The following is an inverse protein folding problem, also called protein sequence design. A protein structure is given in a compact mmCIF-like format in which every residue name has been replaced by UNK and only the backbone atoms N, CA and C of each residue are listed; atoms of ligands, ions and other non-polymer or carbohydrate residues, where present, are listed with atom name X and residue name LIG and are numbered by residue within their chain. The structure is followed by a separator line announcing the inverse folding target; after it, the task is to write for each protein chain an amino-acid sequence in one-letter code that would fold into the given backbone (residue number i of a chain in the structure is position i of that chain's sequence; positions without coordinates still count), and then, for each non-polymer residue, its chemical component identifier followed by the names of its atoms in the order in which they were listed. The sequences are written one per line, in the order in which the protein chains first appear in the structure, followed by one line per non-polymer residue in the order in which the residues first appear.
data_IF_079979853078
#
_entry.id   IF_079979853078
#
_cell.length_a   1.000
_cell.length_b   1.000
_cell.length_c   1.000
_cell.angle_alpha   90.00
_cell.angle_beta   90.00
_cell.angle_gamma   90.00
#
_symmetry.space_group_name_H-M   'P 1'
#
loop_
_entity.id
_entity.type
_entity.pdbx_description
1 polymer ?
#
# COMPACT_ATOMS: atom_id res chain seq x y z
N UNK A 1 -34.48 -9.72 39.99
CA UNK A 1 -33.65 -10.12 40.95
C UNK A 1 -32.23 -10.63 40.86
N UNK A 2 -31.68 -9.94 41.17
CA UNK A 2 -30.91 -9.01 42.35
C UNK A 2 -29.24 -8.25 41.54
N UNK A 3 -29.11 -7.08 42.01
CA UNK A 3 -28.28 -6.40 41.52
C UNK A 3 -26.57 -6.62 42.27
N UNK A 4 -25.67 -6.14 41.87
CA UNK A 4 -24.70 -6.24 42.63
C UNK A 4 -23.84 -4.86 42.05
N UNK A 5 -23.59 -4.20 42.79
CA UNK A 5 -22.54 -3.25 42.29
C UNK A 5 -21.33 -3.55 42.76
N UNK A 6 -20.13 -2.80 42.10
CA UNK A 6 -18.66 -3.25 42.57
C UNK A 6 -18.02 -1.94 41.97
N UNK A 7 -17.96 -1.36 43.05
CA UNK A 7 -16.75 0.12 43.16
C UNK A 7 -15.91 0.66 42.44
N UNK A 8 -15.70 1.91 42.23
CA UNK A 8 -14.77 2.61 41.65
C UNK A 8 -13.36 2.82 42.79
N UNK A 9 -12.56 2.80 42.65
CA UNK A 9 -11.62 3.07 42.93
C UNK A 9 -10.31 3.96 42.47
N UNK A 10 -10.82 4.95 43.19
CA UNK A 10 -9.74 6.47 42.54
C UNK A 10 -8.02 6.26 43.50
N UNK A 11 -7.31 6.42 42.84
CA UNK A 11 -5.98 6.50 43.28
C UNK A 11 -5.66 7.87 43.10
N UNK A 12 -5.55 8.89 43.77
CA UNK A 12 -4.43 10.12 44.22
C UNK A 12 -3.09 10.11 43.63
N UNK A 13 -2.68 11.29 43.63
CA UNK A 13 -1.44 11.59 42.94
C UNK A 13 -0.53 11.51 44.54
N UNK A 14 0.58 11.72 43.71
CA UNK A 14 2.21 11.93 44.31
C UNK A 14 3.05 12.09 43.57
N UNK A 15 3.71 13.36 43.42
CA UNK A 15 4.61 13.85 43.33
C UNK A 15 5.70 13.51 43.71
N UNK A 16 7.05 12.86 42.64
CA UNK A 16 7.94 13.37 43.38
C UNK A 16 8.80 13.60 42.78
N UNK A 17 9.56 14.41 43.01
CA UNK A 17 10.93 15.64 42.35
C UNK A 17 12.19 15.17 42.49
N UNK A 18 13.05 14.58 41.65
CA UNK A 18 14.62 14.00 41.73
C UNK A 18 15.58 15.32 40.82
N UNK A 19 16.30 15.37 41.60
CA UNK A 19 17.35 16.31 40.99
C UNK A 19 18.07 15.90 40.20
N UNK A 20 18.49 16.41 38.79
CA UNK A 20 19.66 16.01 38.11
C UNK A 20 21.08 16.37 38.43
N UNK A 21 21.55 15.68 38.73
CA UNK A 21 23.21 15.49 38.73
C UNK A 21 23.96 14.81 37.84
N UNK A 22 24.51 16.07 36.72
CA UNK A 22 25.31 16.12 35.28
C UNK A 22 26.57 15.35 35.53
N UNK A 23 27.07 14.16 35.23
CA UNK A 23 28.04 13.61 35.28
C UNK A 23 28.99 13.54 34.12
N UNK A 24 29.44 14.27 32.93
CA UNK A 24 30.25 14.28 31.65
C UNK A 24 31.25 13.20 32.16
N UNK A 25 30.94 11.98 31.37
CA UNK A 25 31.50 11.14 30.99
C UNK A 25 32.19 10.82 29.29
N UNK A 26 33.40 10.54 29.01
CA UNK A 26 33.71 11.27 27.82
C UNK A 26 33.98 9.65 27.53
N UNK A 27 33.29 8.87 27.36
CA UNK A 27 33.53 7.02 27.02
C UNK A 27 33.44 7.01 25.35
N UNK A 28 34.63 6.51 24.80
CA UNK A 28 34.96 5.92 23.28
C UNK A 28 34.01 4.94 23.44
N UNK A 29 33.23 4.32 22.66
CA UNK A 29 32.52 2.94 22.75
C UNK A 29 32.95 3.06 21.09
N UNK A 30 33.09 1.57 20.95
CA UNK A 30 33.35 0.54 19.89
C UNK A 30 32.06 0.63 19.32
N UNK A 31 31.67 0.68 17.97
CA UNK A 31 30.48 0.31 17.69
C UNK A 31 30.38 -0.93 17.31
N UNK A 32 30.11 -2.17 18.35
CA UNK A 32 29.60 -3.35 18.21
C UNK A 32 28.14 -3.41 17.55
N UNK A 33 28.13 -3.79 16.11
CA UNK A 33 26.94 -3.85 15.54
C UNK A 33 26.22 -4.76 15.85
N UNK A 34 24.95 -4.45 16.93
CA UNK A 34 23.75 -5.04 17.16
C UNK A 34 23.08 -4.86 15.68
N UNK A 35 22.17 -5.71 15.24
CA UNK A 35 20.88 -4.79 14.68
C UNK A 35 19.74 -4.63 14.85
N UNK A 36 19.93 -3.25 14.96
CA UNK A 36 18.44 -2.32 15.81
C UNK A 36 17.32 -2.96 15.16
N UNK A 37 16.60 -4.03 15.91
CA UNK A 37 15.12 -4.31 15.08
C UNK A 37 14.82 -2.97 14.98
N UNK A 38 13.98 -2.30 13.65
CA UNK A 38 13.06 -1.43 13.95
C UNK A 38 11.82 -1.28 14.11
N UNK A 39 11.82 -0.70 15.26
CA UNK A 39 9.99 -1.20 15.49
C UNK A 39 9.10 -0.57 14.81
N UNK A 40 8.39 -1.38 14.38
CA UNK A 40 7.52 -0.96 13.47
C UNK A 40 6.33 0.02 13.62
N UNK A 41 6.30 0.57 14.59
CA UNK A 41 6.32 2.18 14.76
C UNK A 41 6.76 3.12 14.12
N UNK A 42 8.32 3.13 13.43
CA UNK A 42 8.87 4.16 12.96
C UNK A 42 9.29 3.66 11.86
N UNK A 43 8.15 2.94 11.43
CA UNK A 43 8.34 2.71 9.34
C UNK A 43 7.59 4.12 8.91
N UNK A 44 7.81 5.01 8.24
CA UNK A 44 7.45 5.69 7.12
C UNK A 44 6.41 5.43 5.75
N UNK A 45 5.51 6.16 5.70
CA UNK A 45 5.32 6.02 4.43
C UNK A 45 6.10 6.54 3.33
N UNK A 46 6.19 5.13 2.43
CA UNK A 46 7.34 5.67 1.19
C UNK A 46 6.35 7.22 0.17
N UNK A 47 7.54 8.29 0.12
CA UNK A 47 6.89 9.55 -0.98
C UNK A 47 5.70 8.83 -1.81
N UNK A 48 4.59 9.32 -1.95
CA UNK A 48 3.53 9.18 -3.20
C UNK A 48 3.06 7.66 -3.27
N UNK A 49 2.94 6.78 -2.21
CA UNK A 49 2.43 6.03 -1.75
C UNK A 49 0.88 5.68 -1.46
N UNK A 50 0.26 7.00 -1.26
CA UNK A 50 -0.76 6.99 -0.65
C UNK A 50 -1.58 8.53 -1.19
N UNK A 51 -2.70 8.62 -1.56
CA UNK A 51 -2.94 10.10 -1.79
C UNK A 51 -2.35 11.23 -0.80
N UNK A 52 -2.26 12.11 -1.56
CA UNK A 52 -1.37 13.72 -0.80
C UNK A 52 -2.31 13.70 0.16
N UNK A 53 -3.65 14.32 0.32
CA UNK A 53 -4.01 14.19 1.05
C UNK A 53 -4.35 13.44 2.44
N UNK A 54 -3.78 12.44 2.52
CA UNK A 54 -4.39 11.12 3.61
C UNK A 54 -2.86 11.32 4.31
N UNK A 55 -1.76 11.25 3.43
CA UNK A 55 -1.02 10.87 4.00
C UNK A 55 -0.30 11.66 4.90
N UNK A 56 -0.34 12.99 5.21
CA UNK A 56 -0.04 13.64 6.98
C UNK A 56 -1.02 12.88 7.85
N UNK A 57 -2.15 12.42 7.93
CA UNK A 57 -3.38 12.02 8.54
C UNK A 57 -2.65 10.34 8.76
N UNK A 58 -2.30 9.67 7.75
CA UNK A 58 -1.90 8.58 7.92
C UNK A 58 -0.52 8.10 8.56
N UNK A 59 0.68 8.61 8.29
CA UNK A 59 1.27 8.88 9.30
C UNK A 59 1.21 9.38 10.92
N UNK A 60 0.83 10.20 11.10
CA UNK A 60 0.60 10.56 12.52
C UNK A 60 -0.34 9.45 12.84
N UNK A 61 -1.18 8.78 12.80
CA UNK A 61 -1.77 8.14 13.25
C UNK A 61 -1.50 6.49 13.06
N UNK A 62 -0.58 6.44 12.36
CA UNK A 62 -0.05 5.01 12.13
C UNK A 62 1.02 4.82 13.42
N UNK A 63 1.34 6.17 14.28
CA UNK A 63 2.45 6.19 15.29
C UNK A 63 1.52 5.67 16.46
N UNK A 64 0.34 5.12 16.68
CA UNK A 64 -0.79 6.07 17.71
C UNK A 64 -0.26 4.62 18.83
N UNK A 65 0.32 3.43 18.85
CA UNK A 65 0.48 2.17 19.30
C UNK A 65 1.67 1.43 18.30
N UNK A 66 2.51 0.48 19.32
CA UNK A 66 3.45 -0.23 18.87
C UNK A 66 3.35 -1.13 17.82
N UNK A 67 2.01 -1.61 17.65
CA UNK A 67 1.24 -2.14 17.23
C UNK A 67 1.23 -2.43 15.21
N UNK A 68 1.15 -0.91 15.19
CA UNK A 68 0.54 -0.17 13.94
C UNK A 68 1.80 0.65 13.50
N UNK A 69 2.05 0.53 12.09
CA UNK A 69 2.68 1.87 11.92
C UNK A 69 2.10 2.37 10.38
N UNK A 70 2.51 3.35 10.05
CA UNK A 70 1.69 4.41 8.85
C UNK A 70 1.44 3.11 7.55
N UNK A 71 2.40 2.05 6.98
CA UNK A 71 2.44 2.04 6.25
C UNK A 71 1.66 0.31 6.66
N UNK A 72 1.13 -0.04 7.41
CA UNK A 72 0.10 -0.85 7.86
C UNK A 72 -1.24 -0.48 8.00
N UNK A 73 -1.01 1.05 8.41
CA UNK A 73 -2.64 1.74 8.26
C UNK A 73 -3.02 1.94 6.56
N UNK A 74 -1.74 2.84 6.36
CA UNK A 74 -2.70 2.41 4.79
C UNK A 74 -2.60 1.78 3.83
N UNK A 75 -2.30 0.57 4.37
CA UNK A 75 -2.44 -0.94 3.53
C UNK A 75 -3.79 -1.24 4.10
N UNK A 76 -4.44 -1.08 5.24
CA UNK A 76 -5.23 -1.51 5.91
C UNK A 76 -6.63 -0.39 5.31
N UNK A 77 -6.53 0.83 5.17
CA UNK A 77 -7.24 2.01 4.45
C UNK A 77 -7.68 1.59 2.63
N UNK A 78 -6.17 1.31 2.48
CA UNK A 78 -6.65 0.55 0.60
C UNK A 78 -7.51 -0.87 0.93
N UNK A 79 -7.52 -1.47 1.96
CA UNK A 79 -8.10 -3.19 1.93
C UNK A 79 -9.92 -2.95 2.22
N UNK A 80 -9.94 -1.77 2.86
CA UNK A 80 -11.14 -1.58 3.25
C UNK A 80 -11.95 -0.27 2.17
N UNK A 81 -11.69 0.36 1.50
CA UNK A 81 -11.97 1.15 0.53
C UNK A 81 -11.37 1.59 -0.53
N UNK A 82 -10.36 1.27 -1.08
CA UNK A 82 -9.14 1.82 -1.84
C UNK A 82 -8.72 3.49 -1.63
N UNK A 83 -9.03 3.48 -0.37
CA UNK A 83 -9.11 5.53 0.00
C UNK A 83 -10.46 6.37 -0.41
N UNK A 84 -11.61 5.44 -0.76
CA UNK A 84 -12.72 5.98 -0.77
C UNK A 84 -13.44 6.50 0.29
N UNK A 85 -12.91 8.06 0.85
CA UNK A 85 -14.04 8.56 1.79
C UNK A 85 -15.92 7.97 2.03
N UNK A 86 -15.97 8.25 0.63
CA UNK A 86 -17.39 7.83 0.38
C UNK A 86 -17.83 6.62 0.55
N UNK A 87 -17.12 5.53 0.24
CA UNK A 87 -17.37 4.41 0.41
C UNK A 87 -18.26 3.82 1.28
N UNK A 88 -19.34 2.83 0.74
CA UNK A 88 -20.43 2.10 1.40
C UNK A 88 -20.51 0.75 1.29
N UNK A 89 -20.49 -0.10 1.92
CA UNK A 89 -20.82 -1.13 1.87
C UNK A 89 -22.05 -1.84 1.43
N UNK A 90 -22.69 -3.03 1.11
CA UNK A 90 -23.90 -3.65 1.35
C UNK A 90 -24.72 -3.76 2.28
N UNK A 91 -23.47 -4.01 3.22
CA UNK A 91 -23.76 -4.73 4.98
C UNK A 91 -23.90 -3.29 5.82
N UNK A 92 -23.94 -2.33 5.14
CA UNK A 92 -23.37 -0.84 5.99
C UNK A 92 -22.29 -0.18 6.68
N UNK A 93 -21.11 -0.82 6.40
CA UNK A 93 -20.28 0.03 6.39
C UNK A 93 -19.38 1.04 5.83
N UNK A 94 -19.04 2.18 6.73
CA UNK A 94 -18.90 3.50 6.10
C UNK A 94 -17.78 3.93 5.88
N UNK A 95 -17.95 4.80 5.36
CA UNK A 95 -16.06 5.61 4.90
C UNK A 95 -15.02 4.65 4.74
N UNK A 96 -14.13 6.04 4.87
CA UNK A 96 -12.55 5.24 4.47
C UNK A 96 -11.78 3.77 4.89
N UNK A 97 -12.02 3.72 6.46
CA UNK A 97 -11.80 2.94 6.94
C UNK A 97 -13.00 1.77 7.21
N UNK A 98 -13.98 2.00 5.92
CA UNK A 98 -15.81 1.09 6.04
C UNK A 98 -15.87 0.72 8.03
N UNK A 99 -16.15 1.76 8.73
CA UNK A 99 -16.73 1.48 9.96
C UNK A 99 -18.33 0.81 10.23
N UNK A 100 -18.57 0.03 10.87
CA UNK A 100 -19.96 -0.39 11.16
C UNK A 100 -20.78 0.09 11.84
N UNK A 101 -21.85 1.54 11.84
CA UNK A 101 -22.41 2.71 12.90
C UNK A 101 -22.10 1.96 14.08
N UNK A 102 -22.33 0.50 14.32
CA UNK A 102 -22.13 0.18 16.60
C UNK A 102 -20.42 0.69 16.56
N UNK A 103 -19.70 0.32 15.65
CA UNK A 103 -18.43 0.38 15.76
C UNK A 103 -17.86 1.92 15.99
N UNK A 104 -18.49 3.07 14.99
CA UNK A 104 -18.25 4.43 14.89
C UNK A 104 -18.36 4.95 15.90
N UNK A 105 -19.80 4.52 16.43
CA UNK A 105 -20.62 5.28 17.76
C UNK A 105 -19.73 5.21 19.12
N UNK A 106 -18.67 4.46 19.29
CA UNK A 106 -17.84 3.67 20.32
C UNK A 106 -16.39 4.34 20.25
N UNK A 107 -15.75 4.04 18.88
CA UNK A 107 -14.30 4.67 18.37
C UNK A 107 -14.01 5.70 17.83
N UNK A 108 -15.19 6.35 17.12
CA UNK A 108 -15.10 7.58 16.21
C UNK A 108 -15.13 8.45 16.86
N UNK A 109 -13.43 9.38 16.59
CA UNK A 109 -13.02 10.49 17.60
C UNK A 109 -12.85 11.83 16.49
N UNK A 110 -13.44 12.93 16.93
CA UNK A 110 -12.93 14.24 16.27
C UNK A 110 -11.36 14.75 16.10
N UNK A 111 -10.90 13.88 14.86
CA UNK A 111 -9.38 13.95 14.44
C UNK A 111 -9.28 15.61 14.09
N UNK A 112 -10.14 16.42 13.44
CA UNK A 112 -9.78 18.19 13.41
C UNK A 112 -9.80 18.81 14.14
N UNK A 113 -10.89 18.39 15.04
CA UNK A 113 -11.29 19.17 16.01
C UNK A 113 -12.39 20.19 15.81
N UNK A 114 -13.33 20.02 14.83
CA UNK A 114 -14.29 20.91 14.33
C UNK A 114 -15.61 20.43 15.22
N UNK A 115 -15.52 19.57 16.52
CA UNK A 115 -16.39 19.40 17.38
C UNK A 115 -17.49 18.54 16.79
N UNK A 116 -17.64 17.46 15.85
CA UNK A 116 -18.04 16.67 15.48
C UNK A 116 -17.44 15.07 15.15
N UNK A 117 -17.96 14.21 15.20
CA UNK A 117 -17.18 13.03 14.29
C UNK A 117 -18.29 12.62 13.36
N UNK A 118 -17.62 12.76 12.07
CA UNK A 118 -17.58 12.44 10.70
C UNK A 118 -17.09 11.40 9.92
N UNK A 119 -17.91 9.67 10.10
CA UNK A 119 -16.72 8.89 9.72
C UNK A 119 -16.60 8.97 7.95
N UNK A 120 -17.44 9.88 7.12
CA UNK A 120 -17.55 10.09 6.29
C UNK A 120 -16.37 11.30 6.03
N UNK A 121 -15.31 12.03 6.76
CA UNK A 121 -14.72 12.80 6.88
C UNK A 121 -12.99 11.91 7.34
N UNK A 122 -12.25 12.09 6.20
CA UNK A 122 -10.39 11.13 6.93
C UNK A 122 -10.07 12.02 7.83
N UNK A 123 -10.32 12.75 8.18
CA UNK A 123 -9.46 13.81 9.36
C UNK A 123 -10.11 12.95 10.71
N UNK A 124 -11.64 12.52 10.67
CA UNK A 124 -11.55 11.79 11.79
C UNK A 124 -11.75 10.07 11.55
N UNK A 125 -12.26 9.49 10.51
CA UNK A 125 -12.56 7.97 10.20
C UNK A 125 -10.51 7.43 10.71
N UNK A 126 -9.24 8.40 9.81
CA UNK A 126 -7.94 7.63 9.75
C UNK A 126 -7.22 7.56 11.50
N UNK A 127 -7.78 8.54 12.08
CA UNK A 127 -7.09 8.57 13.61
C UNK A 127 -8.49 7.55 14.27
N UNK A 128 -9.46 7.54 14.00
CA UNK A 128 -10.62 6.24 14.32
C UNK A 128 -10.18 4.98 13.77
N UNK A 129 -9.48 4.90 12.82
CA UNK A 129 -9.27 3.81 12.60
C UNK A 129 -7.75 3.32 13.14
N UNK A 130 -6.70 4.01 13.52
CA UNK A 130 -6.00 3.75 14.59
C UNK A 130 -6.23 3.48 15.94
N UNK A 131 -6.85 4.29 16.35
CA UNK A 131 -7.41 3.79 17.99
C UNK A 131 -8.20 2.74 17.75
N UNK A 132 -9.03 2.42 17.10
CA UNK A 132 -9.53 1.07 16.94
C UNK A 132 -8.48 -0.37 16.42
N UNK A 133 -8.09 -0.02 15.77
CA UNK A 133 -6.40 -1.21 15.61
C UNK A 133 -5.99 -1.19 17.41
N UNK A 134 -5.59 -0.21 17.63
CA UNK A 134 -4.87 0.09 19.39
C UNK A 134 -5.84 -0.64 20.27
N UNK A 135 -6.73 -0.32 19.91
CA UNK A 135 -8.13 -1.26 21.23
C UNK A 135 -8.18 -2.85 20.84
N UNK A 136 -8.03 -3.33 19.41
CA UNK A 136 -7.69 -4.58 19.09
C UNK A 136 -6.95 -5.33 19.55
N UNK A 137 -5.39 -4.51 19.54
CA UNK A 137 -4.37 -4.79 19.77
C UNK A 137 -4.26 -5.42 21.60
N UNK A 138 -4.72 -4.56 22.07
CA UNK A 138 -4.89 -4.77 23.44
C UNK A 138 -5.86 -5.71 24.36
N UNK A 139 -6.74 -6.26 23.18
CA UNK A 139 -8.31 -6.88 23.86
C UNK A 139 -7.47 -8.26 22.98
N UNK A 140 -6.15 -8.70 22.20
CA UNK A 140 -5.52 -9.53 22.16
C UNK A 140 -4.64 -10.00 22.17
N UNK A 141 -4.16 -9.07 23.18
CA UNK A 141 -2.63 -9.06 24.06
C UNK A 141 -1.80 -10.68 24.16
N UNK A 142 -2.84 -11.49 24.79
CA UNK A 142 -2.78 -12.23 25.26
C UNK A 142 -2.33 -14.03 24.45
N UNK A 143 -2.54 -13.42 23.13
CA UNK A 143 -3.12 -14.42 22.28
C UNK A 143 -1.82 -15.21 21.41
N UNK A 144 -1.46 -16.27 21.27
CA UNK A 144 -0.40 -16.36 20.62
C UNK A 144 -0.07 -16.30 19.50
N UNK A 145 1.21 -16.23 18.39
CA UNK A 145 1.51 -15.94 17.31
C UNK A 145 1.83 -14.30 17.04
N UNK A 146 1.72 -13.91 15.90
CA UNK A 146 1.71 -12.63 15.21
C UNK A 146 0.98 -11.67 15.59
N UNK A 147 0.93 -10.50 16.65
CA UNK A 147 0.14 -9.58 17.23
C UNK A 147 -0.38 -9.26 15.95
N UNK A 148 0.43 -8.39 15.02
CA UNK A 148 -0.26 -7.77 13.52
C UNK A 148 -1.18 -8.57 13.31
N UNK A 149 -1.07 -10.11 12.51
CA UNK A 149 -1.68 -10.52 12.37
C UNK A 149 -3.36 -10.59 13.22
N UNK A 150 -3.26 -10.96 14.21
CA UNK A 150 -4.09 -10.96 15.34
C UNK A 150 -4.64 -9.55 15.81
N UNK A 151 -4.49 -8.49 15.47
CA UNK A 151 -4.97 -7.58 15.36
C UNK A 151 -6.04 -7.28 14.22
N UNK A 152 -5.55 -7.43 12.73
CA UNK A 152 -6.10 -7.11 11.81
C UNK A 152 -7.23 -8.24 11.72
N UNK A 153 -7.34 -9.49 12.14
CA UNK A 153 -7.88 -10.49 12.20
C UNK A 153 -9.10 -9.87 13.04
N UNK A 154 -8.90 -9.28 14.93
CA UNK A 154 -9.55 -8.46 15.36
C UNK A 154 -10.58 -7.53 14.90
N UNK A 155 -9.74 -6.65 13.90
CA UNK A 155 -10.39 -6.00 13.17
C UNK A 155 -11.62 -6.54 12.27
N UNK A 156 -11.50 -7.01 11.92
CA UNK A 156 -12.20 -7.65 10.48
C UNK A 156 -13.41 -8.91 11.20
N UNK A 157 -12.88 -9.63 11.83
CA UNK A 157 -13.74 -10.65 12.42
C UNK A 157 -13.99 -11.00 14.16
N UNK A 158 -13.76 -9.52 14.29
CA UNK A 158 -13.72 -9.20 16.11
C UNK A 158 -12.63 -9.72 17.11
N UNK A 159 -12.45 -9.14 17.89
CA UNK A 159 -11.60 -9.61 18.64
C UNK A 159 -11.87 -11.28 19.61
N UNK A 160 -13.41 -11.12 19.76
CA UNK A 160 -14.29 -12.57 20.66
C UNK A 160 -13.65 -14.07 19.41
N UNK A 161 -13.72 -13.74 18.36
CA UNK A 161 -13.11 -14.68 17.05
C UNK A 161 -12.05 -15.12 17.43
N UNK A 162 -10.81 -14.13 17.19
CA UNK A 162 -9.21 -14.25 17.71
C UNK A 162 -9.35 -15.02 18.91
N UNK A 163 -9.70 -14.66 20.13
CA UNK A 163 -9.66 -15.33 21.30
C UNK A 163 -10.36 -16.49 21.15
N UNK A 164 -11.48 -16.88 20.78
CA UNK A 164 -11.76 -18.09 20.86
C UNK A 164 -10.95 -18.94 20.30
N UNK A 165 -10.31 -18.43 18.91
CA UNK A 165 -9.43 -19.74 17.99
C UNK A 165 -7.91 -19.53 18.38
N UNK A 166 -7.46 -18.57 19.31
CA UNK A 166 -6.07 -18.14 20.20
C UNK A 166 -5.24 -18.48 18.64
N UNK A 167 -5.94 -17.42 18.07
CA UNK A 167 -4.85 -16.46 16.65
C UNK A 167 -6.17 -16.01 15.41
N UNK A 168 -5.34 -15.64 14.41
CA UNK A 168 -6.33 -15.50 13.26
C UNK A 168 -7.20 -17.16 13.04
N UNK A 169 -8.48 -16.30 12.85
CA UNK A 169 -10.15 -17.71 12.71
C UNK A 169 -9.51 -18.22 11.48
N UNK A 170 -10.34 -19.40 11.68
CA UNK A 170 -10.38 -19.73 10.03
C UNK A 170 -10.92 -19.57 9.33
N UNK A 171 -11.02 -18.56 8.80
CA UNK A 171 -12.50 -17.59 8.23
C UNK A 171 -11.17 -17.08 6.99
N UNK A 172 -12.06 -17.73 5.46
CA UNK A 172 -11.29 -17.55 3.94
C UNK A 172 -11.16 -15.93 3.68
N UNK A 173 -12.43 -15.30 4.36
CA UNK A 173 -12.33 -13.66 4.13
C UNK A 173 -11.01 -13.44 4.94
N UNK A 174 -11.14 -13.10 6.32
CA UNK A 174 -10.29 -12.92 7.35
C UNK A 174 -8.88 -13.02 7.44
N UNK A 175 -8.59 -14.70 7.18
CA UNK A 175 -6.94 -14.81 6.53
C UNK A 175 -7.14 -14.03 5.14
N UNK A 176 -7.55 -13.92 4.27
CA UNK A 176 -7.34 -13.35 2.97
C UNK A 176 -6.85 -11.55 3.35
N UNK A 177 -7.71 -11.21 4.44
CA UNK A 177 -7.20 -10.00 5.04
C UNK A 177 -6.34 -9.83 4.78
N UNK A 178 -5.92 -9.97 6.45
CA UNK A 178 -4.55 -10.41 6.84
C UNK A 178 -3.56 -10.37 6.22
N UNK A 179 -3.49 -11.30 5.31
CA UNK A 179 -2.05 -11.57 3.84
C UNK A 179 -2.08 -10.69 3.52
N UNK A 180 -3.19 -9.62 2.89
CA UNK A 180 -3.19 -8.54 1.70
C UNK A 180 -2.57 -7.36 2.35
N UNK A 181 -3.06 -7.13 3.80
CA UNK A 181 -2.69 -5.89 4.20
C UNK A 181 -1.12 -6.16 4.75
N UNK A 182 -0.59 -7.14 5.22
CA UNK A 182 0.44 -7.11 5.31
C UNK A 182 1.71 -7.50 4.38
N UNK A 183 1.21 -8.11 3.21
CA UNK A 183 1.77 -7.44 1.79
C UNK A 183 1.95 -6.25 1.29
N UNK A 184 0.71 -5.88 1.10
CA UNK A 184 0.51 -4.25 0.96
C UNK A 184 1.24 -2.85 1.51
N UNK A 185 1.40 -3.53 3.01
CA UNK A 185 2.07 -2.46 4.18
C UNK A 185 3.88 -2.47 3.57
N UNK A 186 3.94 -3.42 3.06
CA UNK A 186 5.70 -3.58 2.53
C UNK A 186 5.73 -2.77 1.09
N UNK A 187 4.94 -2.98 0.40
CA UNK A 187 5.07 -1.81 -0.97
C UNK A 187 4.36 -0.25 -0.80
N UNK A 188 4.05 0.30 0.73
CA UNK A 188 3.72 1.52 1.38
C UNK A 188 4.97 1.99 2.24
N UNK A 189 5.78 0.78 2.80
CA UNK A 189 7.05 0.97 3.85
C UNK A 189 8.15 2.15 2.57
N UNK A 190 8.58 3.12 3.34
CA UNK A 190 9.50 3.84 2.91
C UNK A 190 10.64 2.47 3.40
N UNK A 191 11.71 1.86 1.99
CA UNK A 191 12.38 1.27 1.94
C UNK A 191 13.49 1.18 3.27
N UNK A 192 14.13 0.33 3.99
CA UNK A 192 14.53 0.54 5.03
C UNK A 192 16.13 0.65 4.78
N UNK A 193 16.98 0.75 3.15
CA UNK A 193 17.60 0.85 2.45
C UNK A 193 17.52 1.93 1.07
N UNK A 194 18.01 3.15 0.82
CA UNK A 194 17.59 3.55 -1.10
C UNK A 194 17.98 2.81 -1.85
N UNK A 195 17.22 0.90 -1.80
CA UNK A 195 17.34 1.26 -3.63
C UNK A 195 16.97 1.95 -4.02
N UNK A 196 18.13 2.57 -4.84
CA UNK A 196 18.06 4.44 -5.72
C UNK A 196 16.69 4.48 -6.57
N UNK A 197 15.46 4.51 -5.82
CA UNK A 197 14.38 4.58 -7.47
C UNK A 197 14.98 5.92 -7.98
N UNK A 198 14.65 5.62 -9.63
CA UNK A 198 15.40 6.79 -10.54
C UNK A 198 13.67 8.02 -9.78
N UNK A 199 14.81 9.44 -10.12
CA UNK A 199 13.45 10.32 -9.74
C UNK A 199 12.14 10.17 -10.43
N UNK A 200 12.22 10.07 -11.95
CA UNK A 200 11.46 9.38 -12.69
C UNK A 200 10.57 8.41 -12.15
N UNK A 201 10.83 7.24 -11.96
CA UNK A 201 10.22 6.11 -11.10
C UNK A 201 9.18 6.57 -10.36
N UNK A 202 10.04 7.42 -9.00
CA UNK A 202 9.19 7.63 -8.01
C UNK A 202 7.67 8.71 -8.32
N UNK A 203 8.31 9.48 -9.82
CA UNK A 203 7.13 10.64 -9.91
C UNK A 203 6.17 10.02 -10.96
N UNK A 204 6.65 8.61 -11.79
CA UNK A 204 5.14 7.81 -12.81
C UNK A 204 4.88 6.91 -11.44
N UNK A 205 5.32 6.36 -10.60
CA UNK A 205 4.45 5.83 -9.26
C UNK A 205 3.33 6.68 -8.90
N UNK A 206 3.90 7.87 -8.23
CA UNK A 206 2.83 9.34 -8.10
C UNK A 206 1.49 9.19 -8.86
N UNK A 207 2.42 9.46 -10.14
CA UNK A 207 0.79 9.91 -10.97
C UNK A 207 0.05 8.66 -11.47
N UNK A 208 0.56 7.30 -11.32
CA UNK A 208 -0.55 6.36 -11.11
C UNK A 208 -1.67 6.06 -10.05
N UNK A 209 -0.38 6.43 -8.96
CA UNK A 209 -1.76 6.34 -7.17
C UNK A 209 -2.46 7.71 -7.69
N UNK A 210 -2.53 9.15 -7.99
CA UNK A 210 -3.15 10.15 -8.43
C UNK A 210 -4.32 9.68 -9.39
N UNK A 211 -4.21 8.21 -9.57
CA UNK A 211 -5.23 7.64 -10.61
C UNK A 211 -5.99 6.89 -10.21
N UNK A 212 -5.62 6.27 -8.73
CA UNK A 212 -6.55 5.28 -7.86
C UNK A 212 -8.10 5.71 -8.10
N UNK A 213 -8.87 4.52 -8.28
CA UNK A 213 -10.21 4.88 -8.56
C UNK A 213 -10.59 5.32 -9.70
N UNK A 214 -9.98 5.76 -10.45
CA UNK A 214 -10.77 6.36 -11.76
C UNK A 214 -10.83 5.02 -13.05
N UNK A 215 -12.12 5.40 -13.32
CA UNK A 215 -12.51 4.20 -14.28
C UNK A 215 -11.88 3.35 -15.62
N UNK A 216 -11.17 2.18 -15.73
CA UNK A 216 -10.72 1.73 -17.15
C UNK A 216 -11.89 2.09 -18.56
N UNK A 217 -11.29 2.50 -19.68
CA UNK A 217 -11.45 2.54 -20.75
C UNK A 217 -10.46 2.10 -21.93
N UNK A 218 -11.01 0.76 -22.83
CA UNK A 218 -10.41 0.86 -23.77
C UNK A 218 -9.67 1.91 -24.90
N UNK A 219 -8.85 2.06 -24.95
CA UNK A 219 -8.03 3.14 -25.36
C UNK A 219 -7.98 4.05 -24.73
N UNK A 220 -7.76 4.20 -23.58
CA UNK A 220 -8.40 5.65 -22.94
C UNK A 220 -6.63 5.72 -22.38
N UNK A 221 -6.22 7.49 -22.60
CA UNK A 221 -5.62 7.72 -22.71
C UNK A 221 -5.77 8.89 -21.37
N UNK A 222 -6.41 9.16 -20.47
CA UNK A 222 -6.60 9.98 -19.57
C UNK A 222 -7.31 11.68 -20.07
N UNK A 223 -7.95 11.88 -21.55
CA UNK A 223 -7.99 12.60 -22.03
C UNK A 223 -9.31 13.05 -21.33
N UNK A 224 -10.24 12.34 -21.22
CA UNK A 224 -11.23 12.29 -20.52
C UNK A 224 -11.45 11.68 -18.89
N UNK A 225 -9.99 11.19 -18.22
CA UNK A 225 -9.65 10.81 -17.25
C UNK A 225 -10.05 9.60 -16.72
N UNK A 226 -10.02 9.14 -18.18
CA UNK A 226 -10.12 7.19 -17.78
C UNK A 226 -8.94 7.27 -18.82
N UNK A 227 -8.35 5.46 -18.37
CA UNK A 227 -7.15 4.79 -19.04
C UNK A 227 -7.59 3.21 -18.90
N UNK A 228 -7.17 2.82 -20.32
CA UNK A 228 -6.37 1.91 -20.08
C UNK A 228 -5.03 1.22 -19.94
N UNK A 229 -4.54 0.31 -19.64
CA UNK A 229 -3.51 -0.34 -18.75
C UNK A 229 -2.06 0.47 -19.28
N UNK A 230 -1.84 0.09 -20.65
CA UNK A 230 -0.56 1.06 -21.58
C UNK A 230 -0.48 2.56 -21.41
N UNK A 231 -2.12 3.18 -21.63
CA UNK A 231 -2.29 4.37 -21.55
C UNK A 231 -2.38 5.29 -20.22
N UNK A 232 -2.29 4.72 -18.64
CA UNK A 232 -2.29 4.76 -17.24
C UNK A 232 -0.70 4.91 -17.67
N UNK A 233 -0.01 3.63 -18.04
CA UNK A 233 1.83 3.77 -17.94
C UNK A 233 2.61 5.04 -18.75
N UNK A 234 1.53 4.84 -20.21
CA UNK A 234 2.56 6.25 -21.37
C UNK A 234 2.07 7.69 -20.48
N UNK A 235 1.02 7.96 -19.93
CA UNK A 235 0.89 9.16 -18.90
C UNK A 235 1.80 9.17 -17.85
N UNK A 236 1.89 8.15 -17.00
CA UNK A 236 2.56 7.91 -16.14
C UNK A 236 4.47 8.74 -16.40
N UNK A 237 4.61 7.75 -17.37
CA UNK A 237 6.17 8.36 -17.43
C UNK A 237 6.23 9.11 -18.86
N UNK A 238 5.20 9.68 -18.93
CA UNK A 238 5.09 11.23 -19.71
C UNK A 238 5.17 12.53 -18.68
N UNK A 239 4.32 12.26 -17.50
CA UNK A 239 4.47 13.46 -16.59
C UNK A 239 5.99 13.64 -16.18
N UNK A 240 6.89 12.45 -16.22
CA UNK A 240 8.53 12.84 -15.57
C UNK A 240 9.12 13.15 -16.89
N UNK A 241 8.89 12.89 -18.25
CA UNK A 241 9.43 13.83 -19.24
C UNK A 241 10.31 12.36 -20.09
N UNK A 242 9.26 10.78 -19.79
CA UNK A 242 9.51 10.07 -20.80
C UNK A 242 8.74 9.55 -21.76
N UNK A 243 9.03 9.18 -22.74
CA UNK A 243 7.57 8.98 -23.73
C UNK A 243 7.74 7.80 -24.03
N UNK A 244 6.88 7.10 -23.65
CA UNK A 244 6.52 5.67 -23.77
C UNK A 244 5.68 5.33 -25.18
N UNK A 245 5.67 4.05 -25.34
CA UNK A 245 4.51 3.92 -26.90
C UNK A 245 3.30 3.32 -26.37
N UNK A 246 2.75 3.94 -27.28
CA UNK A 246 1.10 3.27 -26.49
C UNK A 246 0.68 2.02 -26.22
N UNK A 247 1.33 0.99 -26.68
CA UNK A 247 0.26 -0.29 -26.17
C UNK A 247 1.23 -0.92 -25.78
N UNK A 248 1.35 -1.99 -25.13
CA UNK A 248 2.02 -2.81 -24.10
C UNK A 248 3.06 -3.35 -24.37
N UNK A 249 2.83 -4.37 -25.96
CA UNK A 249 3.43 -4.99 -26.16
C UNK A 249 4.65 -4.27 -26.91
N UNK A 250 4.86 -2.65 -27.11
CA UNK A 250 5.60 -1.82 -27.42
C UNK A 250 6.61 -1.30 -26.21
N UNK A 251 5.46 -1.14 -25.26
CA UNK A 251 6.05 -0.10 -23.75
C UNK A 251 7.35 -1.41 -23.27
N UNK A 252 7.05 -3.58 -23.65
CA UNK A 252 8.40 -3.94 -23.62
C UNK A 252 9.50 -3.73 -23.60
N UNK A 253 9.83 -3.04 -24.92
CA UNK A 253 10.76 -2.94 -25.47
C UNK A 253 11.57 -1.39 -24.91
N UNK A 254 10.60 -0.88 -23.66
CA UNK A 254 10.98 0.50 -23.68
C UNK A 254 12.49 0.62 -22.72
N UNK A 255 13.13 -0.53 -22.48
CA UNK A 255 14.04 -0.64 -21.13
C UNK A 255 14.92 -1.99 -21.10
N UNK A 256 15.77 -1.96 -20.23
CA UNK A 256 16.11 -3.51 -19.53
C UNK A 256 15.07 -4.36 -19.04
N UNK A 257 15.19 -5.65 -18.69
CA UNK A 257 14.64 -6.82 -18.81
C UNK A 257 15.01 -7.10 -17.39
N UNK A 258 14.84 -6.98 -16.11
CA UNK A 258 15.38 -7.30 -15.03
C UNK A 258 14.52 -8.52 -14.47
N UNK A 259 15.53 -9.95 -13.41
CA UNK A 259 14.71 -10.80 -13.30
C UNK A 259 13.49 -9.92 -12.27
N UNK A 260 12.85 -11.68 -11.81
CA UNK A 260 11.73 -11.07 -10.40
C UNK A 260 12.45 -10.72 -9.75
N UNK A 261 13.17 -11.73 -9.11
CA UNK A 261 14.33 -11.22 -7.58
C UNK A 261 14.87 -9.50 -7.66
N UNK A 262 15.11 -8.91 -9.55
CA UNK A 262 16.08 -8.13 -9.54
C UNK A 262 14.61 -6.44 -8.94
N UNK A 263 13.10 -7.11 -9.41
CA UNK A 263 11.86 -5.95 -9.78
C UNK A 263 12.49 -4.56 -8.67
N UNK A 264 12.38 -3.49 -9.05
CA UNK A 264 12.47 -2.18 -8.26
C UNK A 264 11.07 -1.49 -8.96
N UNK A 265 10.80 -0.94 -7.56
CA UNK A 265 9.33 0.30 -7.54
C UNK A 265 9.72 1.19 -9.16
N UNK A 266 8.89 1.07 -9.91
CA UNK A 266 8.98 1.56 -11.07
C UNK A 266 8.97 1.04 -12.46
N UNK A 267 9.37 -0.35 -12.49
CA UNK A 267 9.51 -1.36 -13.25
C UNK A 267 8.01 -1.50 -13.98
N UNK A 268 8.15 -1.87 -15.18
CA UNK A 268 6.80 -1.88 -15.70
C UNK A 268 6.76 -3.92 -15.66
N UNK A 269 5.23 -3.74 -15.36
CA UNK A 269 5.24 -5.27 -15.56
C UNK A 269 4.15 -6.30 -16.11
N UNK A 270 4.83 -6.82 -16.89
CA UNK A 270 3.70 -7.17 -18.12
C UNK A 270 3.11 -8.90 -18.33
N UNK A 271 1.60 -9.23 -18.59
CA UNK A 271 1.58 -10.30 -18.62
C UNK A 271 1.16 -10.48 -20.36
N UNK A 272 1.27 -11.81 -20.37
CA UNK A 272 1.01 -12.29 -21.90
C UNK A 272 0.21 -13.74 -22.10
N UNK A 273 -0.53 -13.95 -23.07
CA UNK A 273 -1.34 -15.23 -23.35
C UNK A 273 -0.14 -16.43 -23.72
N UNK A 274 0.59 -16.07 -24.25
CA UNK A 274 2.39 -16.71 -24.51
C UNK A 274 3.44 -16.39 -23.64
N UNK A 275 4.15 -17.10 -22.83
CA UNK A 275 4.92 -16.70 -22.17
C UNK A 275 6.32 -16.58 -22.93
N UNK A 276 6.35 -17.21 -23.85
CA UNK A 276 7.65 -17.16 -24.50
C UNK A 276 7.54 -15.95 -26.25
N UNK A 277 6.42 -15.60 -26.26
CA UNK A 277 5.92 -14.48 -26.97
C UNK A 277 6.13 -12.85 -26.62
N UNK A 278 6.64 -11.86 -26.31
CA UNK A 278 6.37 -10.72 -25.95
C UNK A 278 4.96 -9.79 -26.71
N UNK A 279 4.96 -10.96 -28.11
CA UNK A 279 4.51 -9.96 -29.24
C UNK A 279 2.66 -10.53 -28.38
N UNK A 280 2.58 -11.41 -27.56
CA UNK A 280 1.11 -11.72 -26.98
C UNK A 280 0.73 -11.19 -25.67
N UNK A 281 1.68 -9.72 -25.34
CA UNK A 281 1.43 -9.25 -24.52
C UNK A 281 0.06 -8.36 -24.30
N UNK A 282 -0.60 -8.42 -23.54
CA UNK A 282 -1.87 -8.01 -23.45
C UNK A 282 -2.14 -7.30 -22.14
N UNK A 283 -1.37 -7.45 -21.54
CA UNK A 283 -1.74 -6.33 -19.77
C UNK A 283 -0.28 -5.50 -19.45
N UNK A 284 -0.42 -4.64 -18.97
CA UNK A 284 1.21 -4.06 -18.28
C UNK A 284 0.27 -3.17 -16.70
N UNK A 285 1.40 -2.89 -15.86
CA UNK A 285 0.99 -2.13 -15.07
C UNK A 285 2.56 -1.69 -14.52
N UNK A 286 2.42 -0.91 -13.41
CA UNK A 286 3.49 -0.36 -12.65
C UNK A 286 3.87 -0.74 -11.44
N UNK A 287 5.57 -1.21 -11.51
CA UNK A 287 5.51 -1.90 -9.93
C UNK A 287 5.73 -1.21 -8.85
N UNK A 288 5.33 -1.68 -8.02
CA UNK A 288 5.14 -0.42 -6.48
C UNK A 288 5.79 -1.30 -5.70
N UNK A 289 6.48 -2.46 -5.62
CA UNK A 289 7.41 -3.36 -4.57
C UNK A 289 6.11 -4.23 -3.68
N UNK A 290 6.54 -4.66 -3.07
CA UNK A 290 6.21 -5.81 -2.16
C UNK A 290 5.03 -6.79 -2.71
N UNK A 291 5.26 -7.40 -4.10
CA UNK A 291 4.85 -8.02 -5.28
C UNK A 291 3.48 -7.23 -5.82
N UNK A 292 3.22 -6.31 -5.35
CA UNK A 292 2.32 -5.03 -6.06
C UNK A 292 2.52 -4.57 -7.21
N UNK A 293 1.50 -4.25 -8.14
CA UNK A 293 1.40 -2.64 -9.22
C UNK A 293 0.54 -1.94 -9.64
N UNK A 294 0.52 -0.96 -9.80
CA UNK A 294 -1.00 -0.20 -10.03
C UNK A 294 -0.82 -0.61 -11.64
N UNK A 295 -1.96 -0.79 -12.18
CA UNK A 295 -2.93 -0.91 -13.56
C UNK A 295 -4.07 -0.37 -14.05
N UNK A 296 -4.69 -0.12 -14.53
CA UNK A 296 -6.09 -0.18 -15.13
C UNK A 296 -6.41 -1.86 -15.70
N UNK A 297 -7.32 -2.51 -15.16
CA UNK A 297 -6.87 -4.30 -15.56
C UNK A 297 -8.16 -4.24 -16.73
N UNK A 298 -9.30 -4.21 -16.51
CA UNK A 298 -10.24 -3.96 -17.91
C UNK A 298 -11.56 -3.31 -17.85
N UNK A 299 -12.42 -3.79 -18.84
CA UNK A 299 -13.46 -2.61 -18.87
C UNK A 299 -14.62 -3.59 -17.44
N UNK A 300 -15.12 -2.36 -16.74
CA UNK A 300 -15.89 -2.39 -15.04
C UNK A 300 -14.84 -2.38 -14.23
N UNK A 301 -13.79 -2.50 -14.63
CA UNK A 301 -12.82 -2.05 -13.30
C UNK A 301 -11.98 -0.66 -12.92
N UNK A 302 -11.52 -0.36 -12.24
CA UNK A 302 -10.97 1.08 -11.23
C UNK A 302 -9.41 0.61 -11.61
N UNK A 303 -8.46 1.94 -11.80
CA UNK A 303 -7.33 2.01 -11.56
C UNK A 303 -7.05 1.32 -10.28
N UNK A 304 -6.36 0.65 -9.80
CA UNK A 304 -5.93 0.21 -8.45
C UNK A 304 -4.76 -0.54 -8.49
N UNK A 305 -4.45 -1.33 -7.00
CA UNK A 305 -3.49 -2.16 -7.18
C UNK A 305 -4.01 -3.40 -7.26
N UNK A 306 -3.19 -4.45 -7.87
CA UNK A 306 -2.89 -5.70 -8.13
C UNK A 306 -1.92 -6.31 -8.20
N UNK A 307 -2.15 -7.51 -7.46
CA UNK A 307 -0.63 -8.45 -7.18
C UNK A 307 0.28 -8.81 -8.68
N UNK A 308 1.70 -8.80 -8.87
CA UNK A 308 1.84 -9.34 -9.91
C UNK A 308 2.68 -10.66 -10.06
N UNK A 309 1.84 -11.60 -8.78
CA UNK A 309 1.55 -12.94 -8.53
C UNK A 309 0.50 -13.37 -9.69
N UNK A 310 1.03 -13.72 -10.64
CA UNK A 310 -0.17 -14.23 -11.43
C UNK A 310 0.36 -15.32 -12.79
N UNK A 311 -0.44 -16.23 -13.24
CA UNK A 311 -0.04 -17.15 -14.31
C UNK A 311 0.65 -16.73 -15.32
N UNK A 312 0.21 -15.86 -15.72
CA UNK A 312 0.41 -14.86 -17.28
C UNK A 312 1.63 -13.91 -17.31
N UNK A 313 2.39 -13.93 -16.22
CA UNK A 313 3.12 -12.50 -15.61
C UNK A 313 4.44 -13.02 -16.51
N UNK A 314 4.87 -12.73 -17.84
CA UNK A 314 5.56 -13.01 -18.75
C UNK A 314 7.09 -12.08 -18.42
N UNK A 315 7.35 -11.04 -17.53
CA UNK A 315 8.47 -10.72 -16.88
C UNK A 315 8.47 -9.10 -16.57
N UNK A 316 9.28 -8.23 -17.02
CA UNK A 316 9.21 -6.79 -16.68
C UNK A 316 10.25 -5.95 -17.56
N UNK A 317 10.18 -4.55 -17.34
CA UNK A 317 10.83 -4.03 -18.12
C UNK A 317 11.11 -2.47 -17.27
N UNK A 318 12.56 -2.29 -17.15
CA UNK A 318 13.11 -1.52 -16.12
C UNK A 318 13.55 0.11 -17.17
N UNK A 319 12.02 0.82 -17.30
CA UNK A 319 12.12 2.00 -17.84
C UNK A 319 13.51 3.10 -18.04
N UNK A 320 13.83 3.20 -19.51
CA UNK A 320 15.01 4.24 -19.19
C UNK A 320 15.00 5.22 -19.82
N UNK A 321 15.47 6.62 -20.13
CA UNK A 321 15.18 7.32 -20.90
C UNK A 321 15.78 6.86 -22.84
N UNK A 322 17.19 6.48 -22.41
CA UNK A 322 17.80 6.17 -23.70
C UNK A 322 17.32 4.78 -24.31
N UNK A 323 16.38 3.84 -23.29
CA UNK A 323 15.48 2.99 -23.65
C UNK A 323 14.23 2.97 -24.49
N UNK A 324 13.72 3.80 -24.09
CA UNK A 324 12.29 4.08 -24.29
C UNK A 324 12.45 5.40 -26.06
N UNK A 325 13.89 5.88 -25.71
CA UNK A 325 13.97 6.86 -26.97
C UNK A 325 14.38 5.51 -28.54
N UNK A 326 15.17 4.53 -28.32
CA UNK A 326 15.55 3.49 -28.68
C UNK A 326 14.52 2.84 -29.28
N UNK A 327 13.21 2.74 -28.99
CA UNK A 327 12.58 1.65 -29.55
C UNK A 327 12.39 1.42 -30.90
N UNK A 328 11.97 0.55 -31.53
CA UNK A 328 12.11 0.37 -32.83
C UNK A 328 11.21 0.85 -33.87
N UNK A 329 11.72 1.45 -34.81
CA UNK A 329 10.64 2.28 -35.80
C UNK A 329 9.45 1.19 -36.22
N UNK A 330 8.34 1.22 -36.60
CA UNK A 330 7.15 0.44 -37.18
C UNK A 330 7.42 0.81 -38.36
N UNK A 331 6.64 -0.07 -39.86
CA UNK A 331 6.35 0.60 -40.76
C UNK A 331 4.92 0.61 -40.81
N UNK A 332 3.94 0.74 -41.96
CA UNK A 332 2.91 1.62 -42.09
C UNK A 332 1.51 0.39 -41.88
N UNK A 333 2.18 -0.57 -41.67
CA UNK A 333 1.49 -2.17 -41.27
C UNK A 333 1.71 -2.39 -39.85
N UNK A 334 2.65 -1.79 -38.99
CA UNK A 334 2.60 -2.00 -37.54
C UNK A 334 3.63 -2.97 -37.03
N UNK A 335 4.26 -3.73 -38.07
CA UNK A 335 5.60 -4.24 -38.30
C UNK A 335 6.61 -3.77 -37.52
N UNK A 336 7.86 -4.40 -36.98
CA UNK A 336 8.90 -3.83 -36.27
C UNK A 336 9.63 -3.41 -37.70
N UNK A 337 10.33 -2.81 -38.12
CA UNK A 337 11.69 -2.47 -39.20
C UNK A 337 12.82 -2.47 -38.17
N UNK A 338 14.03 -2.72 -38.88
CA UNK A 338 14.96 -3.15 -38.08
C UNK A 338 15.21 -3.13 -36.39
N UNK A 339 15.10 -4.74 -35.29
CA UNK A 339 16.11 -4.68 -34.51
C UNK A 339 16.44 -6.15 -34.55
N UNK A 340 17.69 -6.29 -34.01
CA UNK A 340 18.43 -7.39 -34.17
C UNK A 340 17.92 -7.96 -32.81
N UNK A 341 17.23 -9.20 -32.49
CA UNK A 341 16.76 -9.57 -31.91
C UNK A 341 18.00 -9.95 -30.77
N UNK A 342 18.04 -9.09 -29.94
CA UNK A 342 19.42 -10.09 -28.48
C UNK A 342 18.72 -11.49 -28.15
N UNK A 343 19.82 -12.19 -28.72
CA UNK A 343 19.75 -13.50 -28.51
C UNK A 343 19.31 -14.12 -27.08
N UNK A 344 18.90 -14.68 -26.17
CA UNK A 344 19.09 -15.16 -24.86
C UNK A 344 19.91 -15.30 -24.84
N UNK A 345 21.06 -15.08 -23.62
CA UNK A 345 22.35 -15.96 -23.29
C UNK A 345 21.94 -17.10 -22.08
N UNK A 346 22.69 -18.18 -22.86
CA UNK A 346 22.46 -19.15 -21.72
C UNK A 346 22.82 -19.28 -20.16
#
# INVERSE_FOLDING_TARGET
MVLRNGTRAAVAGGAVAFGFLLLVGVGTYAASGVPQTVSNSQLGLAPGTVPAAYAQLIQRAGSSCPEISAPMLAAQLYQESGFDAGARSPVGAQGIAQFMPGTWAEYGVDGNGDGKRDVWDPADAIPAAAAYDCAMARATIGVPGDRQANLLAAYNAGSDAVLRYQGVPPYAETQGYVRSIKALAQSFAAAAAPVAVSQQASGAIYFAQTKLGTPYEWGGTGLDGRFDCSGLMQVAYASVGITLPRVANDQWYAGQHPSRDQLRPGDLVFFATDLNDPRSIHHVGIYVGGGYMIDAPHTGAVVRYDTIDQADYIGATRVTQDGAAALPARDGNGTITGGSNPSPRP
#
